data_IF_382124158766
#
_entry.id   IF_382124158766
#
_cell.length_a   1.000
_cell.length_b   1.000
_cell.length_c   1.000
_cell.angle_alpha   90.00
_cell.angle_beta   90.00
_cell.angle_gamma   90.00
#
_symmetry.space_group_name_H-M   'P 1'
#
loop_
_entity.id
_entity.type
_entity.pdbx_description
1 polymer ?
#
# COMPACT_ATOMS: atom_id res chain seq x y z
N UNK A 1 -31.24 7.25 40.21
CA UNK A 1 -29.86 7.34 41.33
C UNK A 1 -29.67 6.02 42.38
N UNK A 2 -28.49 5.80 41.62
CA UNK A 2 -27.47 5.29 42.43
C UNK A 2 -26.11 4.84 41.95
N UNK A 3 -25.03 5.99 42.09
CA UNK A 3 -23.79 5.77 41.61
C UNK A 3 -22.92 4.64 42.44
N UNK A 4 -22.12 4.17 41.31
CA UNK A 4 -21.29 2.82 41.69
C UNK A 4 -19.71 3.77 40.91
N UNK A 5 -19.32 4.72 42.14
CA UNK A 5 -17.95 5.12 41.60
C UNK A 5 -16.96 3.77 41.58
N UNK A 6 -16.19 3.58 40.58
CA UNK A 6 -15.25 3.03 40.60
C UNK A 6 -13.44 4.04 41.15
N UNK A 7 -12.71 3.72 41.97
CA UNK A 7 -11.84 4.48 42.15
C UNK A 7 -10.70 4.31 41.19
N UNK A 8 -10.49 5.77 40.89
CA UNK A 8 -9.17 5.49 39.91
C UNK A 8 -7.57 5.27 41.32
N UNK A 9 -6.69 4.79 40.60
CA UNK A 9 -5.69 4.64 40.86
C UNK A 9 -4.41 4.49 39.86
N UNK A 10 -3.87 5.75 39.83
CA UNK A 10 -2.66 6.19 39.55
C UNK A 10 -1.89 5.33 37.99
N UNK A 11 -1.85 5.40 36.57
CA UNK A 11 -1.02 5.49 36.01
C UNK A 11 0.81 5.64 36.19
N UNK A 12 1.48 5.02 36.20
CA UNK A 12 2.51 5.71 36.50
C UNK A 12 3.42 6.38 34.91
N UNK A 13 3.34 7.10 34.43
CA UNK A 13 3.83 7.79 33.13
C UNK A 13 4.73 7.76 32.78
N UNK A 14 4.76 6.62 32.01
CA UNK A 14 6.41 6.40 31.02
C UNK A 14 6.18 7.88 30.40
N UNK A 15 6.81 8.39 31.12
CA UNK A 15 7.41 10.03 30.56
C UNK A 15 8.76 9.24 29.39
N UNK A 16 7.96 9.32 27.56
CA UNK A 16 8.09 9.03 26.43
C UNK A 16 8.70 10.88 26.15
N UNK A 17 9.73 10.41 26.62
CA UNK A 17 10.96 11.95 26.05
C UNK A 17 10.71 11.89 24.71
N UNK A 18 9.28 13.22 24.27
CA UNK A 18 9.59 13.66 22.74
C UNK A 18 10.95 14.70 23.18
N UNK A 19 11.78 14.27 22.13
CA UNK A 19 12.47 14.87 21.77
C UNK A 19 12.26 15.64 20.30
N UNK A 20 11.65 16.89 20.69
CA UNK A 20 11.46 17.95 19.98
C UNK A 20 12.83 18.39 19.38
N UNK A 21 13.63 17.74 18.57
CA UNK A 21 14.46 18.33 17.71
C UNK A 21 13.36 19.33 16.73
N UNK A 22 14.01 20.61 16.98
CA UNK A 22 13.71 22.13 16.44
C UNK A 22 14.68 22.31 15.43
N UNK A 23 14.86 21.77 14.95
CA UNK A 23 15.60 22.10 14.01
C UNK A 23 14.52 22.74 12.82
N UNK A 24 14.53 24.21 12.85
CA UNK A 24 14.25 25.30 11.53
C UNK A 24 14.88 24.86 10.85
N UNK A 25 14.64 24.75 9.68
CA UNK A 25 14.99 24.77 8.30
C UNK A 25 16.00 24.38 7.49
N UNK A 26 16.59 23.59 7.00
CA UNK A 26 17.31 22.81 6.53
C UNK A 26 16.79 21.99 5.46
N UNK A 27 15.58 22.08 4.59
CA UNK A 27 15.97 21.00 3.36
C UNK A 27 16.41 21.34 2.77
N UNK A 28 17.51 20.60 2.39
CA UNK A 28 18.74 20.32 1.62
C UNK A 28 18.25 20.62 -0.07
N UNK A 29 18.75 21.63 -0.66
CA UNK A 29 18.63 21.74 -1.83
C UNK A 29 18.20 20.66 -2.76
N UNK A 30 17.13 20.64 -3.82
CA UNK A 30 16.71 19.77 -4.46
C UNK A 30 18.61 19.18 -5.17
N UNK A 31 19.19 17.97 -5.01
CA UNK A 31 20.12 17.43 -5.61
C UNK A 31 19.43 17.59 -7.19
N UNK A 32 21.25 17.20 -7.93
CA UNK A 32 20.55 17.16 -9.50
C UNK A 32 19.71 15.95 -9.78
N UNK A 33 18.40 15.76 -10.14
CA UNK A 33 18.24 14.68 -10.12
C UNK A 33 18.28 14.26 -11.58
N UNK A 34 18.79 13.17 -11.78
CA UNK A 34 19.11 12.41 -12.81
C UNK A 34 17.51 11.88 -13.27
N UNK A 35 17.26 12.58 -14.30
CA UNK A 35 15.48 12.07 -15.13
C UNK A 35 15.79 11.09 -15.66
N UNK A 36 14.92 9.87 -15.91
CA UNK A 36 15.02 9.08 -16.62
C UNK A 36 13.32 8.35 -17.28
N UNK A 37 13.39 8.33 -18.35
CA UNK A 37 11.91 8.17 -19.06
C UNK A 37 12.15 6.65 -19.64
N UNK A 38 10.64 5.77 -19.70
CA UNK A 38 10.84 4.24 -20.30
C UNK A 38 10.50 4.20 -22.04
N UNK A 39 10.74 3.16 -22.29
CA UNK A 39 10.52 2.64 -23.66
C UNK A 39 10.11 0.95 -23.55
N UNK A 40 8.79 0.87 -24.01
CA UNK A 40 8.83 -0.12 -24.23
C UNK A 40 9.85 -1.79 -24.90
N UNK A 41 9.62 -2.35 -23.88
CA UNK A 41 10.67 -3.57 -24.50
C UNK A 41 10.05 -5.01 -24.53
N UNK A 42 9.79 -5.47 -23.61
CA UNK A 42 8.46 -6.50 -23.54
C UNK A 42 7.45 -6.69 -22.67
N UNK A 43 6.77 -7.43 -23.64
CA UNK A 43 5.00 -7.51 -22.87
C UNK A 43 4.93 -9.10 -23.31
N UNK A 44 3.87 -9.66 -22.11
CA UNK A 44 3.47 -10.59 -21.89
C UNK A 44 2.49 -10.38 -21.91
N UNK A 45 0.95 -11.13 -22.56
CA UNK A 45 -0.24 -11.03 -22.48
C UNK A 45 -0.80 -11.34 -23.72
N UNK A 46 -1.96 -11.94 -24.40
CA UNK A 46 -2.63 -12.23 -25.60
C UNK A 46 -3.98 -11.55 -25.30
N UNK A 47 -5.07 -11.01 -26.04
CA UNK A 47 -5.85 -9.98 -25.99
C UNK A 47 -7.41 -11.64 -26.32
N UNK A 48 -6.77 -12.31 -27.13
CA UNK A 48 -7.85 -13.35 -27.71
C UNK A 48 -7.74 -14.83 -26.74
N UNK A 49 -7.58 -14.85 -25.76
CA UNK A 49 -7.83 -16.19 -24.72
C UNK A 49 -6.88 -17.03 -24.82
N UNK A 50 -5.78 -16.92 -25.60
CA UNK A 50 -4.38 -17.74 -25.40
C UNK A 50 -4.00 -18.41 -23.79
N UNK A 51 -3.29 -18.80 -23.85
CA UNK A 51 -2.48 -19.56 -22.50
C UNK A 51 -2.16 -18.03 -21.76
N UNK A 52 -1.48 -16.79 -22.89
CA UNK A 52 -1.32 -15.81 -22.09
C UNK A 52 -2.20 -14.58 -21.59
N UNK A 53 -3.53 -14.91 -21.95
CA UNK A 53 -4.53 -14.02 -21.52
C UNK A 53 -5.11 -14.03 -20.10
N UNK A 54 -4.64 -12.97 -19.62
CA UNK A 54 -4.73 -12.58 -18.06
C UNK A 54 -6.13 -12.22 -17.73
N UNK A 55 -6.87 -12.75 -16.49
CA UNK A 55 -8.02 -12.38 -16.34
C UNK A 55 -8.26 -10.75 -15.65
N UNK A 56 -7.07 -11.23 -14.70
CA UNK A 56 -6.70 -9.93 -13.95
C UNK A 56 -5.56 -10.20 -12.91
N UNK A 57 -4.57 -9.17 -14.08
CA UNK A 57 -3.20 -9.32 -12.69
C UNK A 57 -3.42 -7.94 -11.90
N UNK A 58 -2.90 -8.74 -10.71
CA UNK A 58 -3.05 -7.81 -8.90
C UNK A 58 -1.19 -7.52 -8.61
N UNK A 59 -0.56 -8.30 -8.97
CA UNK A 59 1.04 -8.53 -8.59
C UNK A 59 1.92 -8.59 -10.02
N UNK A 60 3.06 -8.16 -10.03
CA UNK A 60 4.11 -8.75 -10.70
C UNK A 60 5.20 -8.22 -10.05
N UNK A 61 5.91 -9.58 -10.08
CA UNK A 61 7.49 -9.04 -9.50
C UNK A 61 8.47 -9.90 -10.41
N UNK A 62 9.88 -9.66 -10.48
CA UNK A 62 11.00 -9.67 -11.13
C UNK A 62 11.95 -10.35 -10.26
N UNK A 63 12.65 -11.78 -10.61
CA UNK A 63 13.91 -12.07 -10.15
C UNK A 63 15.06 -10.72 -10.39
N UNK A 64 16.15 -10.83 -9.32
CA UNK A 64 17.13 -10.16 -9.35
C UNK A 64 17.58 -10.08 -10.71
N UNK A 65 18.28 -10.94 -11.13
CA UNK A 65 18.39 -11.22 -12.66
C UNK A 65 18.27 -10.77 -13.21
N UNK A 66 16.66 -10.87 -13.46
CA UNK A 66 15.62 -10.18 -14.85
C UNK A 66 15.18 -11.13 -15.47
N UNK A 67 15.48 -12.44 -15.30
CA UNK A 67 15.20 -13.56 -15.88
C UNK A 67 13.60 -14.51 -15.73
N UNK A 68 13.08 -13.79 -14.68
CA UNK A 68 11.56 -14.51 -14.27
C UNK A 68 10.79 -13.49 -13.62
N UNK A 69 9.51 -13.64 -14.45
CA UNK A 69 8.73 -12.35 -14.65
C UNK A 69 7.38 -13.35 -13.84
N UNK A 70 6.97 -12.97 -12.44
CA UNK A 70 6.29 -13.74 -11.70
C UNK A 70 5.04 -12.65 -11.59
N UNK A 71 3.17 -13.40 -12.05
CA UNK A 71 2.41 -12.59 -12.46
C UNK A 71 1.34 -13.34 -11.10
N UNK A 72 0.84 -12.47 -10.66
CA UNK A 72 -0.34 -13.01 -9.99
C UNK A 72 -1.37 -12.76 -10.50
N UNK A 73 -2.89 -13.86 -10.45
CA UNK A 73 -4.14 -13.59 -10.98
C UNK A 73 -4.84 -14.04 -9.71
N UNK A 74 -5.43 -13.30 -8.79
CA UNK A 74 -6.23 -13.67 -7.87
C UNK A 74 -7.83 -14.38 -8.05
N UNK A 75 -8.28 -13.75 -8.94
CA UNK A 75 -9.42 -14.40 -9.33
C UNK A 75 -9.29 -15.78 -10.05
N UNK A 76 -8.11 -16.41 -10.20
CA UNK A 76 -8.23 -17.34 -10.96
C UNK A 76 -7.34 -18.30 -9.64
N UNK A 77 -7.19 -18.17 -8.68
CA UNK A 77 -6.11 -18.42 -7.60
C UNK A 77 -5.05 -18.80 -7.76
N UNK A 78 -4.29 -18.00 -9.25
CA UNK A 78 -3.55 -18.14 -10.55
C UNK A 78 -2.06 -17.45 -10.03
N UNK A 79 -0.79 -18.24 -9.69
CA UNK A 79 0.28 -17.77 -10.34
C UNK A 79 1.36 -18.62 -11.17
N UNK A 80 1.55 -17.67 -12.17
CA UNK A 80 2.38 -17.93 -13.30
C UNK A 80 3.58 -17.08 -13.28
N UNK A 81 4.52 -17.89 -13.60
CA UNK A 81 6.31 -16.97 -13.39
C UNK A 81 6.76 -18.01 -15.36
N UNK A 82 6.94 -16.31 -15.70
CA UNK A 82 7.37 -16.11 -17.62
C UNK A 82 8.57 -15.68 -17.78
N UNK A 83 9.46 -16.12 -18.62
CA UNK A 83 10.75 -14.98 -19.30
C UNK A 83 9.88 -14.00 -19.56
N UNK A 84 11.25 -13.03 -19.08
CA UNK A 84 10.98 -11.39 -20.05
C UNK A 84 10.18 -11.49 -21.66
N UNK A 85 10.26 -13.03 -22.51
CA UNK A 85 10.20 -12.65 -23.82
C UNK A 85 8.90 -13.13 -23.70
N UNK A 86 8.14 -14.27 -22.38
CA UNK A 86 6.70 -14.44 -23.19
C UNK A 86 6.34 -15.81 -22.83
N UNK A 87 7.82 -16.41 -22.86
CA UNK A 87 7.60 -17.98 -22.48
C UNK A 87 6.95 -18.55 -21.20
N UNK A 88 6.13 -19.33 -20.91
CA UNK A 88 5.80 -19.60 -19.07
C UNK A 88 6.94 -20.92 -18.63
N UNK A 89 7.66 -20.02 -17.85
CA UNK A 89 8.81 -21.82 -17.45
C UNK A 89 7.36 -22.26 -15.66
N UNK A 90 6.42 -21.61 -15.58
CA UNK A 90 5.76 -22.32 -13.89
C UNK A 90 4.33 -21.73 -14.45
N UNK A 91 2.68 -22.39 -13.89
CA UNK A 91 1.68 -22.17 -13.58
C UNK A 91 1.37 -23.12 -12.74
N UNK A 92 1.11 -22.24 -11.54
CA UNK A 92 0.11 -22.81 -10.64
C UNK A 92 -0.99 -22.18 -10.22
N UNK A 93 -1.99 -23.35 -10.95
CA UNK A 93 -3.48 -22.59 -10.53
C UNK A 93 -4.13 -23.85 -9.46
N UNK A 94 -4.06 -23.40 -8.72
CA UNK A 94 -4.50 -24.52 -7.52
C UNK A 94 -5.48 -23.86 -6.42
N UNK A 95 -6.95 -23.35 -7.10
CA UNK A 95 -7.87 -22.76 -6.09
C UNK A 95 -7.83 -24.11 -5.02
N UNK A 96 -8.09 -23.47 -3.32
CA UNK A 96 -8.69 -24.18 -2.59
C UNK A 96 -7.95 -23.97 -0.85
N UNK A 97 -8.15 -24.76 0.01
CA UNK A 97 -7.22 -24.43 1.31
C UNK A 97 -6.22 -25.58 1.89
N UNK A 98 -6.34 -26.64 0.89
CA UNK A 98 -5.32 -27.54 1.13
C UNK A 98 -3.34 -26.91 1.00
N UNK A 99 -2.81 -27.92 1.32
CA UNK A 99 -1.03 -27.41 0.82
C UNK A 99 -1.23 -27.19 -0.54
N UNK A 100 -0.41 -25.86 -0.70
CA UNK A 100 -0.05 -25.44 -2.06
C UNK A 100 -1.08 -24.55 -2.52
N UNK A 101 -2.36 -24.55 -2.66
CA UNK A 101 -3.72 -24.29 -3.13
C UNK A 101 -3.56 -22.75 -2.41
N UNK A 102 -4.46 -21.90 -3.16
CA UNK A 102 -4.68 -20.47 -2.79
C UNK A 102 -6.43 -20.12 -2.77
N UNK A 103 -7.02 -19.37 -1.82
CA UNK A 103 -7.99 -18.40 -1.98
C UNK A 103 -8.08 -17.63 -2.33
N UNK A 104 -7.76 -16.48 -1.69
CA UNK A 104 -7.56 -15.12 -2.14
C UNK A 104 -5.98 -15.08 -1.88
N UNK A 105 -5.03 -15.31 -3.16
CA UNK A 105 -4.10 -14.70 -3.14
C UNK A 105 -3.13 -13.26 -3.37
N UNK A 106 -2.46 -12.56 -2.11
CA UNK A 106 -2.46 -11.10 -2.16
C UNK A 106 -1.67 -10.68 -2.47
N UNK A 107 -0.23 -11.26 -2.56
CA UNK A 107 1.09 -10.78 -3.23
C UNK A 107 1.91 -12.11 -3.85
N UNK A 108 3.03 -12.17 -4.50
CA UNK A 108 4.01 -13.35 -4.70
C UNK A 108 5.61 -12.48 -4.37
N UNK A 109 5.95 -12.72 -4.29
CA UNK A 109 7.67 -12.61 -3.62
C UNK A 109 8.57 -13.21 -3.86
N UNK A 110 9.43 -12.73 -5.26
CA UNK A 110 10.60 -13.82 -5.12
C UNK A 110 11.54 -14.12 -3.89
N UNK A 111 12.48 -14.86 -3.78
CA UNK A 111 13.74 -15.29 -2.80
C UNK A 111 14.35 -16.04 -3.20
N UNK A 112 16.00 -16.07 -2.61
CA UNK A 112 16.51 -16.98 -3.24
C UNK A 112 16.47 -18.59 -3.41
N UNK A 113 15.50 -19.01 -2.40
CA UNK A 113 15.16 -20.29 -2.65
C UNK A 113 14.14 -20.29 -3.28
N UNK A 114 13.21 -19.81 -3.71
CA UNK A 114 12.08 -19.62 -5.23
C UNK A 114 11.55 -18.31 -5.04
N UNK A 115 10.42 -18.60 -4.26
CA UNK A 115 9.19 -17.47 -4.40
C UNK A 115 8.17 -17.59 -2.79
N UNK A 116 7.55 -17.10 -2.47
CA UNK A 116 6.40 -17.10 -1.94
C UNK A 116 4.85 -15.95 -2.10
N UNK A 117 4.34 -16.71 -1.80
CA UNK A 117 2.52 -16.43 -2.02
C UNK A 117 2.19 -16.20 -0.64
N UNK A 118 1.38 -14.83 -0.38
CA UNK A 118 0.56 -14.39 0.59
C UNK A 118 -0.58 -14.59 0.27
N UNK A 119 -1.80 -15.10 1.11
CA UNK A 119 -2.94 -15.39 1.02
C UNK A 119 -3.51 -14.76 2.30
N UNK A 120 -4.87 -14.09 2.21
CA UNK A 120 -5.76 -13.81 3.86
C UNK A 120 -5.66 -14.66 4.91
N UNK A 121 -5.08 -15.92 4.02
CA UNK A 121 -4.56 -17.20 5.73
C UNK A 121 -3.82 -18.01 5.60
N UNK A 122 -2.83 -17.58 5.24
CA UNK A 122 -0.93 -17.96 5.04
C UNK A 122 -0.56 -17.54 4.27
N UNK A 123 1.09 -17.65 4.29
CA UNK A 123 2.19 -17.78 3.76
C UNK A 123 2.44 -18.82 2.97
N UNK A 124 2.69 -18.96 1.87
CA UNK A 124 3.18 -20.53 0.66
C UNK A 124 4.49 -20.13 0.46
N UNK A 125 5.27 -21.26 0.96
CA UNK A 125 6.61 -21.25 0.21
C UNK A 125 6.98 -21.91 -0.80
N UNK A 126 7.62 -21.76 -1.76
CA UNK A 126 7.70 -23.17 -3.16
C UNK A 126 8.80 -22.36 -3.57
N UNK A 127 9.76 -23.96 -3.94
CA UNK A 127 10.84 -23.34 -4.76
C UNK A 127 10.68 -23.28 -6.27
N UNK A 128 11.96 -22.72 -6.81
CA UNK A 128 11.75 -22.01 -8.40
C UNK A 128 11.23 -22.93 -9.24
N UNK A 129 11.02 -24.13 -8.98
CA UNK A 129 10.39 -25.14 -9.70
C UNK A 129 8.70 -25.42 -9.49
N UNK A 130 8.57 -25.01 -8.68
CA UNK A 130 7.35 -24.93 -7.83
C UNK A 130 6.70 -25.93 -7.25
N UNK A 131 7.70 -26.69 -6.65
CA UNK A 131 7.38 -27.77 -5.16
C UNK A 131 6.99 -26.95 -3.74
N UNK A 132 6.42 -27.11 -3.61
CA UNK A 132 6.18 -26.88 -2.21
C UNK A 132 6.74 -27.09 -0.58
N UNK A 133 7.88 -25.59 -0.11
CA UNK A 133 8.91 -25.94 0.68
C UNK A 133 8.12 -26.21 2.24
N UNK A 134 6.89 -24.64 2.60
CA UNK A 134 6.27 -25.00 3.58
C UNK A 134 5.22 -24.04 3.48
N UNK A 135 4.08 -24.68 4.66
CA UNK A 135 3.48 -23.10 4.95
C UNK A 135 2.96 -22.58 6.47
N UNK A 136 3.01 -21.32 6.36
CA UNK A 136 3.25 -21.07 7.61
C UNK A 136 1.43 -20.29 7.84
N UNK A 137 0.63 -20.81 8.19
CA UNK A 137 -0.88 -19.72 8.85
C UNK A 137 -0.64 -18.18 9.59
N UNK A 138 -1.72 -18.01 9.10
CA UNK A 138 -2.13 -16.68 10.06
C UNK A 138 -2.13 -16.97 11.27
N UNK A 139 -2.11 -16.14 11.65
CA UNK A 139 -1.83 -16.31 13.78
C UNK A 139 -3.43 -16.88 14.46
N UNK A 140 -3.49 -16.90 15.04
CA UNK A 140 -4.98 -17.75 15.56
C UNK A 140 -5.83 -16.12 16.29
N UNK A 141 -7.21 -16.34 15.49
CA UNK A 141 -8.06 -15.41 15.99
C UNK A 141 -8.40 -15.03 17.07
N UNK A 142 -7.74 -15.40 18.38
CA UNK A 142 -7.83 -15.26 19.34
C UNK A 142 -7.11 -14.19 20.01
N UNK A 143 -5.30 -13.53 19.30
CA UNK A 143 -4.65 -12.71 19.20
C UNK A 143 -5.68 -11.37 18.68
N UNK A 144 -5.60 -10.30 20.19
CA UNK A 144 -6.26 -9.22 19.23
C UNK A 144 -5.64 -8.16 19.97
N UNK A 145 -5.44 -6.93 19.47
CA UNK A 145 -5.59 -5.70 20.00
C UNK A 145 -6.47 -4.87 20.49
N UNK A 146 -6.76 -4.67 21.48
CA UNK A 146 -7.80 -3.91 22.26
C UNK A 146 -8.96 -5.01 21.99
N UNK A 147 -9.54 -6.16 21.67
CA UNK A 147 -10.20 -6.43 21.07
C UNK A 147 -10.47 -6.64 19.45
N UNK A 148 -9.49 -6.09 18.92
CA UNK A 148 -9.44 -6.05 17.28
C UNK A 148 -8.92 -7.03 16.93
N UNK A 149 -8.93 -7.98 15.80
CA UNK A 149 -8.46 -8.66 15.50
C UNK A 149 -7.27 -8.19 14.38
N UNK A 150 -5.92 -8.97 14.59
CA UNK A 150 -4.65 -8.44 13.70
C UNK A 150 -4.56 -8.53 12.10
N UNK A 151 -4.07 -7.68 11.08
CA UNK A 151 -4.31 -7.96 9.92
C UNK A 151 -2.53 -8.54 9.60
N UNK A 152 -2.06 -9.88 9.75
CA UNK A 152 -0.41 -9.51 9.37
C UNK A 152 -0.40 -9.17 8.11
N UNK A 153 1.16 -8.15 7.99
CA UNK A 153 1.39 -7.41 6.32
C UNK A 153 2.59 -7.72 6.49
N UNK A 154 3.23 -8.52 7.55
CA UNK A 154 4.49 -9.57 7.00
C UNK A 154 4.77 -10.21 7.82
N UNK A 155 5.85 -11.43 7.43
CA UNK A 155 6.33 -12.71 8.19
C UNK A 155 7.77 -12.08 8.44
N UNK A 156 8.16 -12.45 9.54
CA UNK A 156 9.50 -12.23 9.89
C UNK A 156 10.27 -13.60 10.02
N UNK A 157 11.63 -13.34 10.16
CA UNK A 157 12.64 -14.64 10.18
C UNK A 157 12.16 -15.35 11.56
N UNK A 158 11.75 -15.02 12.60
CA UNK A 158 11.57 -15.59 13.59
C UNK A 158 9.85 -16.31 14.28
N UNK A 159 9.87 -16.35 13.14
CA UNK A 159 8.13 -16.94 12.49
C UNK A 159 7.33 -15.78 13.62
N UNK A 160 7.33 -14.73 13.83
CA UNK A 160 6.76 -13.34 13.97
C UNK A 160 6.17 -13.13 12.91
N UNK A 161 5.44 -11.95 13.28
CA UNK A 161 4.20 -11.17 11.64
C UNK A 161 4.32 -9.56 12.07
N UNK A 162 4.26 -8.89 11.70
CA UNK A 162 4.06 -7.49 11.87
C UNK A 162 3.03 -7.42 11.43
N UNK A 163 1.91 -6.65 12.33
CA UNK A 163 0.51 -6.64 11.69
C UNK A 163 -0.20 -5.18 12.62
N UNK A 164 -1.43 -4.76 12.14
CA UNK A 164 -2.35 -3.52 12.05
C UNK A 164 -3.30 -4.49 12.79
N UNK A 165 -3.64 -3.50 13.29
CA UNK A 165 -5.31 -3.86 14.00
C UNK A 165 -6.54 -3.72 12.87
N UNK A 166 -7.68 -4.38 12.46
CA UNK A 166 -8.27 -5.13 11.77
C UNK A 166 -9.51 -3.80 12.43
N UNK A 167 -9.54 -2.29 12.40
CA UNK A 167 -10.59 -1.69 13.18
C UNK A 167 -11.78 -1.58 11.97
N UNK A 168 -12.92 -1.62 12.17
CA UNK A 168 -14.30 -1.33 11.66
C UNK A 168 -14.28 -0.23 11.11
N UNK A 169 -14.98 0.58 9.55
CA UNK A 169 -14.91 1.47 9.26
C UNK A 169 -15.57 2.34 10.57
N UNK A 170 -16.71 2.33 10.84
CA UNK A 170 -17.56 2.92 11.85
C UNK A 170 -17.14 3.07 12.76
N UNK A 171 -16.22 2.67 13.26
CA UNK A 171 -15.10 2.77 14.56
C UNK A 171 -13.76 3.94 14.31
N UNK A 172 -13.31 3.43 12.97
CA UNK A 172 -12.74 4.63 12.51
C UNK A 172 -13.07 6.04 12.40
N UNK A 173 -14.69 5.97 12.21
CA UNK A 173 -15.03 7.17 11.83
C UNK A 173 -15.70 7.61 13.21
N UNK A 174 -15.49 7.29 14.05
CA UNK A 174 -16.13 7.55 15.34
C UNK A 174 -17.39 7.90 15.86
N UNK A 175 -18.15 6.97 14.74
CA UNK A 175 -19.58 7.18 14.71
C UNK A 175 -20.14 6.10 16.12
N UNK A 176 -19.25 5.18 16.89
CA UNK A 176 -19.59 4.24 18.16
C UNK A 176 -19.82 5.78 19.57
N UNK A 177 -19.57 6.92 19.10
CA UNK A 177 -19.53 7.77 20.43
C UNK A 177 -18.38 8.10 20.45
N UNK A 178 -17.37 7.91 20.20
CA UNK A 178 -15.69 8.13 20.03
C UNK A 178 -15.06 9.34 18.96
N UNK A 179 -14.16 9.71 19.51
CA UNK A 179 -13.68 9.98 17.89
C UNK A 179 -13.05 9.46 17.49
N UNK A 180 -12.78 10.43 15.49
CA UNK A 180 -12.90 9.28 14.73
C UNK A 180 -10.79 8.85 14.71
N UNK A 181 -10.54 7.89 14.14
CA UNK A 181 -9.20 7.25 15.15
C UNK A 181 -8.16 8.17 13.77
N UNK A 182 -7.20 8.54 14.87
CA UNK A 182 -5.83 9.58 13.88
C UNK A 182 -5.19 9.07 14.23
N UNK A 183 -4.86 7.67 14.52
CA UNK A 183 -3.76 7.10 14.72
C UNK A 183 -3.74 5.44 15.25
N UNK A 184 -2.89 4.80 14.46
CA UNK A 184 -2.99 3.00 14.10
C UNK A 184 -1.55 2.42 14.70
N UNK A 185 -1.63 1.60 15.91
CA UNK A 185 -0.49 1.13 15.97
C UNK A 185 0.05 -0.05 14.86
N UNK A 186 1.35 0.36 14.77
CA UNK A 186 1.92 -0.69 14.11
C UNK A 186 2.77 -2.19 14.95
N UNK A 187 2.30 -3.17 14.94
CA UNK A 187 2.70 -3.96 16.08
C UNK A 187 3.25 -5.29 15.25
N UNK A 188 4.56 -5.74 16.11
CA UNK A 188 5.23 -6.91 16.48
C UNK A 188 4.70 -7.93 17.37
N UNK A 189 4.64 -9.23 16.78
CA UNK A 189 3.80 -10.26 17.57
C UNK A 189 4.70 -11.13 17.20
N UNK A 190 4.87 -11.68 18.32
CA UNK A 190 5.73 -13.13 18.15
C UNK A 190 5.40 -14.11 19.18
N UNK A 191 5.39 -15.82 18.42
CA UNK A 191 5.15 -16.44 20.20
C UNK A 191 6.54 -16.76 20.97
N UNK A 192 6.36 -16.65 22.17
CA UNK A 192 7.75 -16.73 22.73
C UNK A 192 7.44 -17.81 24.09
N UNK A 193 7.43 -19.13 24.05
CA UNK A 193 7.26 -19.79 25.45
C UNK A 193 5.96 -20.22 25.20
N UNK A 194 5.02 -20.64 23.98
CA UNK A 194 3.98 -21.11 23.92
C UNK A 194 2.74 -19.64 24.17
N UNK A 195 2.80 -18.58 24.10
CA UNK A 195 2.50 -17.71 24.62
C UNK A 195 2.91 -16.47 23.60
N UNK A 196 2.08 -15.80 22.76
CA UNK A 196 2.19 -14.61 21.75
C UNK A 196 2.13 -13.27 23.04
N UNK A 197 3.23 -12.61 22.55
CA UNK A 197 3.59 -11.38 22.77
C UNK A 197 3.44 -10.08 21.38
N UNK A 198 3.31 -9.15 22.24
CA UNK A 198 3.37 -8.22 20.83
C UNK A 198 3.54 -6.38 21.66
N UNK A 199 4.65 -6.17 20.65
CA UNK A 199 5.06 -4.78 21.19
C UNK A 199 4.79 -3.72 19.90
N UNK A 200 4.27 -2.18 20.18
CA UNK A 200 4.14 -1.32 19.15
C UNK A 200 5.54 -0.58 19.13
N UNK A 201 5.69 -1.02 17.44
CA UNK A 201 6.80 -0.90 16.84
C UNK A 201 6.50 0.81 16.32
N UNK A 202 5.75 0.90 16.09
CA UNK A 202 5.52 2.40 15.13
C UNK A 202 4.11 2.64 15.65
N UNK A 203 3.66 4.42 15.45
CA UNK A 203 2.61 4.67 15.92
C UNK A 203 2.26 5.34 14.01
N UNK A 204 1.07 4.75 13.28
CA UNK A 204 0.93 5.86 11.98
C UNK A 204 -0.26 6.42 12.06
N UNK A 205 0.49 8.10 11.63
CA UNK A 205 -0.74 9.04 11.10
C UNK A 205 -2.28 8.08 10.34
N UNK A 206 -3.15 8.02 10.63
CA UNK A 206 -4.52 7.57 9.70
C UNK A 206 -5.13 8.56 9.34
N UNK A 207 -4.61 9.98 10.07
CA UNK A 207 -6.09 11.03 9.59
C UNK A 207 -6.25 11.03 8.12
N UNK A 208 -7.33 11.45 8.09
CA UNK A 208 -7.98 11.78 6.29
C UNK A 208 -8.27 10.82 5.32
N UNK A 209 -7.71 9.86 5.91
CA UNK A 209 -7.44 8.35 4.89
C UNK A 209 -8.80 7.88 4.35
N UNK A 210 -9.98 8.38 4.73
CA UNK A 210 -11.34 7.74 4.60
C UNK A 210 -12.36 8.82 4.75
N UNK A 211 -12.77 8.58 3.08
CA UNK A 211 -14.05 9.54 3.34
C UNK A 211 -15.54 8.78 3.71
N UNK A 212 -15.48 9.44 4.70
CA UNK A 212 -16.77 8.51 6.38
C UNK A 212 -18.55 9.75 5.98
N UNK A 213 -19.26 9.07 5.51
CA UNK A 213 -20.65 10.06 5.18
C UNK A 213 -21.39 8.93 6.52
N UNK A 214 -22.24 9.96 6.85
CA UNK A 214 -23.81 9.15 7.45
C UNK A 214 -24.91 9.92 7.50
N UNK A 215 -25.81 9.30 6.90
CA UNK A 215 -27.08 10.36 6.31
C UNK A 215 -27.70 11.12 7.66
N UNK A 216 -28.43 12.06 7.15
CA UNK A 216 -29.12 12.76 8.66
C UNK A 216 -30.43 11.96 8.83
N UNK A 217 -30.55 11.53 9.74
CA UNK A 217 -31.70 10.79 10.70
C UNK A 217 -31.31 9.46 10.82
N UNK A 218 -30.11 9.28 10.89
CA UNK A 218 -29.43 7.46 10.75
C UNK A 218 -29.46 6.97 12.47
N UNK A 219 -30.20 7.87 13.23
CA UNK A 219 -30.43 7.59 15.05
C UNK A 219 -30.46 6.01 15.21
N UNK A 220 -30.63 5.33 14.29
CA UNK A 220 -30.99 3.89 14.15
C UNK A 220 -30.02 3.19 13.47
N UNK A 221 -29.24 1.76 14.29
CA UNK A 221 -28.00 0.84 13.71
C UNK A 221 -28.48 0.15 12.91
N UNK A 222 -29.79 0.58 12.04
CA UNK A 222 -29.47 0.24 10.47
C UNK A 222 -29.42 0.90 9.02
N UNK A 223 -28.62 2.29 9.09
CA UNK A 223 -28.48 2.82 8.53
C UNK A 223 -27.55 2.62 7.46
N UNK A 224 -27.65 2.53 6.09
CA UNK A 224 -26.57 2.49 5.49
C UNK A 224 -25.44 3.72 5.52
N UNK A 225 -24.42 3.36 5.43
CA UNK A 225 -22.98 4.03 5.58
C UNK A 225 -22.03 4.27 4.50
N UNK A 226 -21.66 5.11 4.14
CA UNK A 226 -20.56 5.06 3.10
C UNK A 226 -18.70 5.25 3.80
N UNK A 227 -18.12 4.18 4.12
CA UNK A 227 -17.15 4.16 4.48
C UNK A 227 -15.83 3.69 3.51
N UNK A 228 -15.02 4.47 2.88
CA UNK A 228 -13.91 4.23 2.05
C UNK A 228 -12.68 4.95 1.83
N UNK A 229 -12.02 4.44 1.53
CA UNK A 229 -10.59 5.47 1.48
C UNK A 229 -10.92 6.28 0.68
N UNK A 230 -9.73 7.52 0.17
CA UNK A 230 -10.00 8.49 -0.31
C UNK A 230 -8.76 8.90 -1.31
N UNK A 231 -8.75 9.72 -2.26
CA UNK A 231 -7.83 9.66 -3.00
C UNK A 231 -6.82 10.39 -2.83
N UNK A 232 -7.17 11.33 -2.15
CA UNK A 232 -6.55 13.04 -1.83
C UNK A 232 -6.11 12.71 -0.01
N UNK A 233 -6.07 11.24 0.66
CA UNK A 233 -5.39 10.96 1.83
C UNK A 233 -4.11 11.52 1.81
N UNK A 234 -3.70 11.93 2.84
CA UNK A 234 -2.13 12.42 3.47
C UNK A 234 -1.51 11.53 4.46
N UNK A 235 -2.66 10.43 5.06
CA UNK A 235 -2.20 9.11 5.99
C UNK A 235 -0.80 8.82 5.49
N UNK A 236 0.40 8.49 6.65
CA UNK A 236 1.11 7.54 6.68
C UNK A 236 1.15 6.47 5.47
N UNK A 237 1.97 6.53 4.72
CA UNK A 237 2.34 5.19 3.77
C UNK A 237 3.28 4.29 4.50
N UNK A 238 2.93 2.89 4.22
CA UNK A 238 3.70 2.17 4.60
C UNK A 238 4.26 0.98 3.49
N UNK A 239 5.54 0.39 3.58
CA UNK A 239 5.95 -0.80 2.49
C UNK A 239 6.50 -1.49 3.77
N UNK A 240 6.13 -2.84 3.35
CA UNK A 240 6.48 -4.05 3.97
C UNK A 240 7.62 -5.28 3.58
N UNK A 241 8.60 -4.86 3.67
CA UNK A 241 8.98 -5.75 3.16
C UNK A 241 9.96 -7.38 3.44
N UNK A 242 9.36 -7.70 2.76
CA UNK A 242 9.08 -9.70 3.07
C UNK A 242 10.77 -10.03 2.59
N UNK A 243 12.07 -9.47 2.28
CA UNK A 243 13.37 -9.87 1.88
C UNK A 243 13.82 -9.60 3.44
N UNK A 244 13.61 -8.77 3.83
CA UNK A 244 14.54 -7.72 5.09
C UNK A 244 13.60 -8.04 6.37
N UNK A 245 12.11 -8.36 6.30
CA UNK A 245 11.44 -8.52 7.51
C UNK A 245 11.26 -6.61 8.14
N UNK A 246 11.37 -5.55 7.42
CA UNK A 246 11.63 -4.54 8.34
C UNK A 246 10.22 -4.06 7.52
N UNK A 247 10.24 -2.46 8.31
CA UNK A 247 8.59 -2.02 7.52
C UNK A 247 9.41 -0.19 6.93
N UNK A 248 9.10 0.30 6.13
CA UNK A 248 9.16 1.57 5.74
C UNK A 248 8.42 2.24 5.89
N UNK A 249 8.62 3.07 6.50
CA UNK A 249 6.83 4.13 6.85
C UNK A 249 7.96 5.56 6.30
N UNK A 250 5.91 6.09 5.69
CA UNK A 250 6.76 7.25 4.84
C UNK A 250 5.57 8.58 5.17
N UNK A 251 6.39 9.28 6.03
CA UNK A 251 5.32 10.20 6.57
C UNK A 251 5.51 11.48 5.56
N UNK A 252 4.12 12.19 4.82
CA UNK A 252 3.95 12.68 3.80
C UNK A 252 3.14 14.31 4.35
N UNK A 253 2.83 13.92 5.58
CA UNK A 253 1.37 15.08 5.74
C UNK A 253 2.28 16.51 6.15
N UNK A 254 3.21 17.26 5.39
CA UNK A 254 3.95 17.68 5.98
C UNK A 254 3.62 19.60 5.33
N UNK A 255 2.86 19.98 4.01
CA UNK A 255 2.07 21.08 3.75
C UNK A 255 2.84 21.28 2.70
N UNK A 256 4.14 21.08 2.87
CA UNK A 256 5.58 21.74 1.70
C UNK A 256 6.05 20.88 1.18
N UNK A 257 5.83 19.94 0.56
CA UNK A 257 6.53 18.65 -0.29
C UNK A 257 7.47 17.90 0.25
N UNK A 258 8.21 18.25 1.36
CA UNK A 258 8.62 17.53 2.46
C UNK A 258 8.11 15.90 2.63
N UNK A 259 8.84 15.23 2.71
CA UNK A 259 8.79 13.46 3.03
C UNK A 259 9.87 13.33 3.83
N UNK A 260 9.50 12.54 4.70
CA UNK A 260 10.20 11.59 5.59
C UNK A 260 10.29 10.30 6.11
N UNK A 261 11.45 9.36 5.29
CA UNK A 261 10.98 8.00 5.44
C UNK A 261 11.95 7.30 6.79
N UNK A 262 11.21 6.43 7.31
CA UNK A 262 11.76 6.08 8.33
C UNK A 262 11.85 4.11 7.73
N UNK A 263 13.00 3.56 8.36
CA UNK A 263 13.11 1.89 8.13
C UNK A 263 13.15 1.49 9.61
N UNK A 264 12.03 0.54 9.71
CA UNK A 264 11.66 -0.14 11.06
C UNK A 264 12.20 -1.94 11.21
N UNK A 265 13.29 -1.68 12.17
CA UNK A 265 13.53 -3.33 12.17
C UNK A 265 12.23 -4.08 13.33
N UNK A 266 11.34 -5.47 12.56
CA UNK A 266 10.62 -5.98 13.89
C UNK A 266 10.78 -5.56 15.78
N UNK A 267 12.02 -5.62 15.74
CA UNK A 267 11.99 -5.02 17.48
C UNK A 267 11.59 -3.49 17.78
N UNK A 268 11.52 -2.60 16.65
CA UNK A 268 10.97 -1.21 16.24
C UNK A 268 12.57 -0.22 16.78
N UNK A 269 13.35 -0.72 16.21
CA UNK A 269 15.07 -0.04 15.58
C UNK A 269 14.38 0.46 14.66
N UNK A 270 14.67 1.89 14.61
CA UNK A 270 15.01 2.81 13.43
C UNK A 270 16.37 2.30 13.01
N UNK A 271 16.70 2.36 11.61
CA UNK A 271 17.87 1.24 11.08
C UNK A 271 18.19 2.32 9.84
N UNK A 272 17.56 2.90 9.43
CA UNK A 272 17.48 4.10 8.51
C UNK A 272 16.64 4.84 8.08
N UNK A 273 16.88 6.35 7.97
CA UNK A 273 15.61 7.52 8.16
C UNK A 273 16.44 8.43 6.66
N UNK A 274 15.67 9.24 5.92
CA UNK A 274 15.87 10.15 5.07
C UNK A 274 15.00 11.54 5.05
N UNK A 275 14.88 12.34 4.81
CA UNK A 275 14.08 13.57 4.68
C UNK A 275 14.55 13.93 3.52
N UNK A 276 13.65 14.79 2.45
CA UNK A 276 13.61 15.50 1.33
C UNK A 276 12.41 15.88 1.24
N UNK A 277 12.93 17.23 -0.36
CA UNK A 277 11.36 17.58 -0.70
C UNK A 277 11.30 17.06 -2.18
N UNK A 278 9.77 17.43 -2.43
CA UNK A 278 9.46 17.17 -3.68
C UNK A 278 8.80 18.23 -4.10
N UNK A 279 8.45 18.54 -5.74
CA UNK A 279 7.75 19.56 -5.89
C UNK A 279 6.39 19.22 -5.46
N UNK A 280 5.92 20.79 -4.56
CA UNK A 280 4.80 20.05 -4.36
C UNK A 280 3.48 20.48 -5.47
N UNK A 281 2.04 20.16 -5.69
CA UNK A 281 1.52 19.75 -6.16
C UNK A 281 0.58 20.48 -6.26
N UNK A 282 -0.37 21.86 -6.73
CA UNK A 282 -1.09 22.05 -6.39
C UNK A 282 -2.65 21.31 -6.56
N UNK A 283 -3.40 21.17 -5.61
CA UNK A 283 -4.93 20.73 -6.28
C UNK A 283 -5.58 21.38 -7.31
N UNK A 284 -5.42 20.26 -8.54
CA UNK A 284 -6.31 20.81 -9.81
C UNK A 284 -8.20 20.59 -9.66
N UNK A 285 -8.67 21.67 -9.54
CA UNK A 285 -10.34 21.48 -9.85
C UNK A 285 -10.89 20.08 -10.74
N UNK A 286 -10.14 19.73 -11.66
CA UNK A 286 -10.66 18.10 -12.51
C UNK A 286 -10.54 17.51 -11.48
N UNK A 287 -9.21 17.64 -10.57
CA UNK A 287 -9.24 16.11 -9.57
C UNK A 287 -10.21 15.90 -8.92
N UNK A 288 -10.42 17.22 -7.98
CA UNK A 288 -11.30 17.52 -7.19
C UNK A 288 -12.77 16.94 -7.57
N UNK A 289 -12.93 17.70 -9.07
CA UNK A 289 -14.10 17.16 -9.14
C UNK A 289 -14.61 16.03 -9.76
N UNK A 290 -13.50 14.98 -10.07
CA UNK A 290 -13.26 13.93 -10.68
C UNK A 290 -13.65 12.77 -9.44
N UNK A 291 -13.39 13.63 -8.08
CA UNK A 291 -13.24 12.51 -7.09
C UNK A 291 -14.54 12.97 -6.64
N UNK A 292 -14.89 13.96 -6.24
CA UNK A 292 -16.55 14.10 -5.72
C UNK A 292 -17.45 13.42 -6.59
N UNK A 293 -17.91 13.40 -8.13
CA UNK A 293 -18.42 12.52 -8.83
C UNK A 293 -18.46 11.54 -9.20
N UNK A 294 -17.44 10.53 -8.80
CA UNK A 294 -16.93 9.01 -8.16
C UNK A 294 -17.67 8.63 -6.83
N UNK A 295 -17.33 9.84 -5.63
CA UNK A 295 -18.23 9.29 -4.49
C UNK A 295 -19.26 9.90 -4.68
N UNK A 296 -20.12 10.43 -5.20
CA UNK A 296 -21.24 10.48 -5.61
C UNK A 296 -22.17 9.73 -5.95
N UNK A 297 -21.66 9.08 -7.21
CA UNK A 297 -22.28 7.81 -7.67
C UNK A 297 -21.79 6.59 -6.87
N UNK A 298 -20.92 6.57 -5.97
CA UNK A 298 -21.33 5.51 -5.12
C UNK A 298 -22.08 5.55 -3.58
N UNK A 299 -21.97 6.69 -3.34
CA UNK A 299 -23.40 7.01 -2.43
C UNK A 299 -24.53 6.76 -2.74
N UNK A 300 -24.93 7.21 -4.18
CA UNK A 300 -25.96 7.48 -4.28
C UNK A 300 -26.94 5.47 -4.73
N UNK A 301 -25.55 4.83 -5.53
CA UNK A 301 -25.60 3.56 -5.71
C UNK A 301 -25.69 2.76 -4.11
N UNK A 302 -25.19 3.10 -3.40
CA UNK A 302 -25.15 2.61 -2.08
C UNK A 302 -26.99 2.72 -1.39
N UNK A 303 -26.91 3.98 -1.17
CA UNK A 303 -27.96 4.51 -0.83
C UNK A 303 -29.47 3.59 -1.47
N UNK A 304 -29.42 3.52 -2.87
CA UNK A 304 -30.50 2.85 -3.74
C UNK A 304 -30.20 1.44 -3.30
N UNK A 305 -29.07 0.49 -3.57
CA UNK A 305 -28.85 -1.15 -2.81
C UNK A 305 -30.02 -1.24 -1.43
N UNK A 306 -29.67 -0.03 -0.55
CA UNK A 306 -30.04 -0.32 0.79
C UNK A 306 -31.49 0.28 0.99
N UNK A 307 -32.32 0.65 -0.37
CA UNK A 307 -34.20 1.21 -0.07
C UNK A 307 -34.03 2.68 0.48
N UNK A 308 -33.15 3.47 0.63
CA UNK A 308 -33.35 4.67 1.07
C UNK A 308 -32.29 5.58 0.13
N UNK A 309 -33.05 5.72 -0.75
CA UNK A 309 -32.39 6.80 -1.85
C UNK A 309 -32.01 7.66 -2.09
N UNK A 310 -30.71 8.34 -2.16
CA UNK A 310 -30.05 10.01 -1.92
C UNK A 310 -30.31 9.78 -3.50
N UNK A 311 -31.18 11.69 -3.51
CA UNK A 311 -30.35 12.33 -4.39
C UNK A 311 -29.27 12.62 -5.19
N UNK A 312 -28.62 13.08 -6.23
CA UNK A 312 -27.45 12.79 -6.96
C UNK A 312 -27.19 14.10 -6.16
N UNK A 313 -27.96 15.45 -6.40
CA UNK A 313 -27.76 16.85 -5.60
C UNK A 313 -27.23 16.60 -4.20
N UNK A 314 -28.31 15.44 -3.07
CA UNK A 314 -27.85 15.87 -2.34
C UNK A 314 -26.73 15.08 -1.79
N UNK A 315 -26.82 13.53 -2.44
CA UNK A 315 -25.50 12.71 -2.69
C UNK A 315 -23.80 13.64 -2.78
N UNK A 316 -24.17 14.50 -4.00
CA UNK A 316 -22.84 15.42 -3.84
C UNK A 316 -22.94 16.39 -2.86
N UNK A 317 -23.83 17.39 -2.53
CA UNK A 317 -23.41 18.18 -1.19
C UNK A 317 -23.04 17.27 0.20
N UNK A 318 -23.09 15.99 0.26
CA UNK A 318 -22.53 15.01 1.33
C UNK A 318 -21.39 14.96 1.04
N UNK A 319 -21.01 14.91 -0.17
CA UNK A 319 -19.58 14.77 -0.63
C UNK A 319 -18.79 15.64 -0.61
N UNK A 320 -19.34 16.38 -1.11
CA UNK A 320 -18.03 17.60 -0.88
C UNK A 320 -17.88 18.44 0.97
N UNK A 321 -18.69 17.91 1.83
CA UNK A 321 -18.73 18.15 2.84
C UNK A 321 -17.70 16.81 3.37
N UNK A 322 -17.67 15.83 2.98
CA UNK A 322 -17.32 14.83 4.25
C UNK A 322 -15.22 14.97 3.10
N UNK A 323 -15.14 15.18 1.91
CA UNK A 323 -14.03 14.58 0.99
C UNK A 323 -13.27 15.58 1.72
N UNK A 324 -12.24 14.64 2.17
CA UNK A 324 -10.42 16.22 2.43
C UNK A 324 -10.11 16.40 1.07
N UNK A 325 -9.71 17.49 1.37
CA UNK A 325 -9.07 17.85 -0.17
C UNK A 325 -7.99 18.95 0.08
N UNK A 326 -6.88 18.35 0.75
CA UNK A 326 -5.89 19.26 1.06
C UNK A 326 -4.97 20.49 -0.31
N UNK A 327 -4.32 21.11 -0.07
CA UNK A 327 -3.92 21.93 -1.10
C UNK A 327 -2.32 22.86 -0.25
N UNK A 328 -1.46 22.37 -1.06
CA UNK A 328 -1.06 21.63 -1.91
C UNK A 328 -1.16 20.35 -1.42
N UNK A 329 -1.22 19.46 -2.45
CA UNK A 329 -1.38 17.56 -2.61
C UNK A 329 -0.52 17.09 -1.41
N UNK A 330 -0.45 16.06 -1.07
CA UNK A 330 0.28 15.12 -0.34
C UNK A 330 1.74 14.71 -1.19
N UNK A 331 2.62 14.78 -0.77
CA UNK A 331 3.86 15.21 -1.58
C UNK A 331 4.30 13.66 -2.29
N UNK A 332 3.53 12.50 -2.23
CA UNK A 332 3.42 11.50 -2.28
C UNK A 332 2.26 10.44 -2.64
N UNK A 333 1.73 9.55 -3.57
CA UNK A 333 0.73 8.95 -3.49
C UNK A 333 0.83 7.54 -3.27
N UNK A 334 1.78 7.25 -3.13
CA UNK A 334 2.11 5.37 -3.52
C UNK A 334 3.80 5.59 -3.06
N UNK A 335 4.08 4.36 -2.18
CA UNK A 335 5.20 3.98 -2.11
C UNK A 335 5.48 2.63 -1.84
N UNK A 336 6.48 1.74 -3.02
CA UNK A 336 6.84 0.57 -2.95
C UNK A 336 8.29 0.10 -2.86
N UNK A 337 9.02 -0.75 -2.08
CA UNK A 337 10.21 -1.51 -2.15
C UNK A 337 10.28 -2.21 -3.46
N UNK A 338 11.15 -2.26 -4.30
CA UNK A 338 11.43 -2.86 -5.76
C UNK A 338 12.48 -4.13 -5.18
N UNK A 339 12.80 -5.19 -6.45
CA UNK A 339 13.66 -5.90 -5.72
C UNK A 339 15.21 -5.72 -6.38
N UNK A 340 15.45 -4.46 -6.98
CA UNK A 340 16.81 -3.90 -6.59
C UNK A 340 16.97 -3.62 -5.30
N UNK A 341 16.35 -3.35 -4.42
CA UNK A 341 16.37 -2.68 -2.71
C UNK A 341 16.10 -1.21 -3.29
N UNK A 342 15.60 -0.69 -3.91
CA UNK A 342 15.06 0.81 -3.84
C UNK A 342 13.93 0.63 -3.43
N UNK A 343 13.52 1.87 -2.97
CA UNK A 343 11.85 2.68 -2.87
C UNK A 343 11.83 3.71 -3.72
N UNK A 344 10.26 3.08 -4.34
CA UNK A 344 9.95 4.16 -5.04
C UNK A 344 8.67 4.52 -4.64
N UNK A 345 8.63 5.86 -5.25
CA UNK A 345 7.34 6.77 -4.78
C UNK A 345 6.89 7.58 -5.77
N UNK A 346 5.75 7.49 -5.91
CA UNK A 346 5.07 7.77 -6.69
C UNK A 346 3.98 9.33 -6.53
N UNK A 347 4.44 10.11 -7.23
CA UNK A 347 3.92 11.90 -7.43
C UNK A 347 2.57 12.04 -7.88
N UNK A 348 1.76 13.34 -7.51
CA UNK A 348 1.03 13.61 -7.83
C UNK A 348 1.27 14.43 -9.34
N UNK A 349 3.03 14.95 -9.57
CA UNK A 349 2.98 15.38 -10.86
C UNK A 349 2.89 14.65 -12.34
N UNK A 350 2.41 15.34 -12.94
CA UNK A 350 2.40 14.78 -14.28
C UNK A 350 3.16 16.05 -15.47
N UNK A 351 3.87 15.27 -16.28
CA UNK A 351 4.82 16.28 -17.28
C UNK A 351 4.54 15.91 -18.67
N UNK A 352 4.60 16.13 -19.29
CA UNK A 352 3.72 15.36 -20.94
C UNK A 352 2.90 13.78 -20.85
N UNK A 353 1.92 13.79 -19.92
CA UNK A 353 1.05 13.03 -19.79
C UNK A 353 1.76 11.48 -19.50
N UNK A 354 3.21 11.66 -18.80
CA UNK A 354 4.43 10.66 -17.89
C UNK A 354 3.90 11.33 -16.19
N UNK A 355 4.03 10.73 -15.20
CA UNK A 355 3.82 10.66 -14.18
C UNK A 355 4.84 10.04 -13.61
N UNK A 356 5.01 11.46 -12.70
CA UNK A 356 6.43 11.05 -12.10
C UNK A 356 6.79 10.32 -10.54
N UNK A 357 7.75 9.34 -10.73
CA UNK A 357 8.05 8.40 -9.51
C UNK A 357 9.74 9.16 -8.82
N UNK A 358 9.43 9.34 -7.54
CA UNK A 358 11.04 8.97 -7.55
C UNK A 358 11.23 8.10 -6.74
N UNK A 359 12.98 7.62 -7.00
CA UNK A 359 13.38 6.85 -6.24
C UNK A 359 14.60 6.78 -5.77
N UNK A 360 14.97 5.91 -3.88
CA UNK A 360 15.94 6.59 -3.30
C UNK A 360 16.13 4.81 -3.04
N UNK A 361 18.41 4.51 -2.73
CA UNK A 361 18.29 3.41 -2.41
C UNK A 361 18.63 3.96 -1.13
N UNK A 362 17.95 2.58 -0.17
CA UNK A 362 17.68 2.11 1.01
C UNK A 362 19.04 2.04 1.95
N UNK A 363 19.58 2.07 2.76
CA UNK A 363 20.64 1.79 3.92
C UNK A 363 21.72 2.84 3.51
N UNK A 364 21.86 3.08 2.67
CA UNK A 364 23.00 4.18 2.15
C UNK A 364 22.16 6.12 2.43
N UNK A 365 22.98 6.57 3.12
CA UNK A 365 22.12 8.08 3.65
C UNK A 365 23.18 8.84 2.45
N UNK A 366 23.91 8.29 1.57
CA UNK A 366 24.19 9.32 0.24
C UNK A 366 23.62 8.97 -1.09
N UNK A 367 22.88 7.88 -1.34
CA UNK A 367 22.08 8.04 -2.16
C UNK A 367 21.09 9.14 -2.88
N UNK A 368 21.30 9.30 -3.86
CA UNK A 368 20.66 10.36 -4.47
C UNK A 368 19.24 10.36 -5.29
N UNK A 369 18.61 10.85 -4.52
CA UNK A 369 17.06 11.07 -5.41
C UNK A 369 17.35 10.75 -6.78
N UNK A 370 16.78 9.84 -7.36
CA UNK A 370 16.36 10.23 -8.77
C UNK A 370 14.85 9.94 -9.19
N UNK A 371 14.68 10.69 -10.47
CA UNK A 371 13.11 10.69 -11.07
C UNK A 371 13.14 10.39 -12.59
N UNK A 372 11.85 9.37 -12.43
CA UNK A 372 11.78 8.23 -13.21
C UNK A 372 10.01 8.88 -13.76
N UNK A 373 9.87 9.15 -15.27
CA UNK A 373 8.97 9.09 -15.58
C UNK A 373 7.61 8.04 -16.31
N UNK A 374 7.32 7.59 -15.83
CA UNK A 374 6.43 6.19 -16.54
C UNK A 374 4.87 7.07 -16.95
N UNK A 375 4.01 6.39 -18.29
CA UNK A 375 3.18 6.38 -18.57
C UNK A 375 1.93 6.56 -17.67
N UNK A 376 0.99 7.17 -17.97
CA UNK A 376 -0.17 7.45 -16.63
C UNK A 376 -0.99 6.02 -16.91
N UNK A 377 -1.03 5.77 -17.91
CA UNK A 377 -1.56 4.10 -18.42
C UNK A 377 -1.06 2.91 -17.68
N UNK A 378 0.32 3.15 -17.57
CA UNK A 378 1.15 2.37 -16.65
C UNK A 378 0.96 1.62 -15.17
N UNK A 379 0.49 0.61 -14.51
CA UNK A 379 0.67 0.71 -13.23
C UNK A 379 2.02 -0.65 -13.13
N UNK A 380 3.12 0.45 -12.49
CA UNK A 380 4.22 0.10 -12.15
C UNK A 380 4.02 -0.83 -11.21
N UNK A 381 4.89 -2.16 -10.80
CA UNK A 381 5.19 -3.10 -9.55
C UNK A 381 6.15 -3.63 -9.20
N UNK A 382 7.02 -3.20 -10.23
CA UNK A 382 8.65 -3.89 -10.14
C UNK A 382 9.40 -2.96 -10.53
N UNK A 383 10.98 -3.21 -10.55
CA UNK A 383 12.09 -2.81 -11.58
C UNK A 383 13.24 -3.70 -11.21
N UNK A 384 13.94 -3.23 -12.34
CA UNK A 384 14.95 -4.29 -12.37
C UNK A 384 16.29 -2.86 -12.63
N UNK A 385 17.59 -3.15 -12.57
CA UNK A 385 18.49 -1.95 -12.57
C UNK A 385 18.35 -1.58 -14.26
N UNK A 386 17.52 -1.87 -14.82
CA UNK A 386 17.66 -1.64 -16.43
C UNK A 386 15.66 -1.20 -16.93
N UNK A 387 14.66 -2.10 -16.17
CA UNK A 387 13.86 -2.46 -16.17
C UNK A 387 13.09 -1.89 -15.48
N UNK A 388 11.31 -1.11 -15.68
CA UNK A 388 10.39 -1.28 -14.91
C UNK A 388 9.25 -2.05 -15.45
N UNK A 389 8.60 -2.82 -14.12
CA UNK A 389 7.64 -3.79 -14.44
C UNK A 389 6.76 -3.68 -14.44
N UNK A 390 5.35 -3.85 -14.17
CA UNK A 390 3.76 -3.65 -14.52
C UNK A 390 2.90 -4.27 -15.29
N UNK A 391 1.89 -3.60 -14.99
CA UNK A 391 0.77 -3.44 -16.03
C UNK A 391 0.23 -2.36 -16.78
N UNK A 392 0.51 -2.63 -17.80
CA UNK A 392 -0.84 -1.60 -18.80
C UNK A 392 -1.93 -2.42 -19.56
N UNK A 393 -2.83 -1.47 -19.51
CA UNK A 393 -3.97 -1.84 -19.99
C UNK A 393 -4.51 -1.19 -21.25
N UNK A 394 -5.19 -1.48 -22.72
CA UNK A 394 -5.46 -1.72 -23.62
C UNK A 394 -7.05 -0.60 -23.53
N UNK A 395 -7.29 -0.31 -25.19
CA UNK A 395 -8.54 0.54 -24.78
C UNK A 395 -9.32 -0.39 -24.74
N UNK A 396 -9.48 -1.67 -24.72
CA UNK A 396 -10.66 -2.61 -24.30
C UNK A 396 -10.50 -3.39 -23.00
N UNK A 397 -9.20 -2.75 -22.15
CA UNK A 397 -9.37 -2.96 -20.73
C UNK A 397 -8.71 -4.16 -20.78
N UNK A 398 -7.95 -4.99 -21.86
CA UNK A 398 -7.46 -6.48 -21.66
C UNK A 398 -6.26 -5.95 -21.16
N UNK A 399 -5.19 -7.16 -19.94
CA UNK A 399 -4.32 -6.05 -19.89
C UNK A 399 -3.07 -7.25 -20.23
N UNK A 400 -1.86 -6.25 -20.15
CA UNK A 400 -0.42 -7.08 -20.50
C UNK A 400 0.28 -6.65 -19.60
N UNK A 401 1.23 -7.73 -18.94
CA UNK A 401 2.57 -7.35 -18.12
C UNK A 401 3.67 -7.09 -18.98
N UNK A 402 3.95 -5.86 -18.77
CA UNK A 402 4.90 -5.12 -19.32
C UNK A 402 6.47 -4.93 -18.90
N UNK A 403 7.25 -5.05 -19.82
CA UNK A 403 8.77 -4.56 -19.17
C UNK A 403 9.18 -3.38 -19.89
N UNK A 404 9.89 -2.13 -19.26
CA UNK A 404 9.88 -0.92 -19.94
C UNK A 404 11.42 -0.50 -19.81
N UNK A 405 12.53 -0.35 -20.69
CA UNK A 405 13.72 -0.07 -20.21
C UNK A 405 13.81 1.44 -19.57
N UNK A 406 14.69 1.42 -18.45
CA UNK A 406 15.12 2.22 -18.03
C UNK A 406 16.14 3.56 -18.89
N UNK A 407 15.74 4.79 -19.55
CA UNK A 407 17.05 5.19 -20.51
C UNK A 407 16.74 7.10 -19.92
N UNK A 408 18.24 7.25 -19.47
CA UNK A 408 18.57 8.53 -18.77
C UNK A 408 18.01 9.82 -20.05
N UNK A 409 17.33 10.33 -19.49
CA UNK A 409 17.03 12.01 -20.52
C UNK A 409 18.32 12.68 -20.86
N UNK A 410 18.73 12.39 -21.52
CA UNK A 410 19.96 14.00 -21.61
C UNK A 410 19.31 15.09 -21.41
N UNK A 411 19.87 16.27 -20.82
CA UNK A 411 19.24 17.62 -21.36
C UNK A 411 19.20 18.61 -22.41
N UNK A 412 19.07 17.85 -23.76
CA UNK A 412 19.37 18.35 -25.59
C UNK A 412 18.03 17.17 -26.12
N UNK A 413 17.06 16.80 -25.41
CA UNK A 413 16.28 16.27 -26.10
C UNK A 413 14.55 16.16 -25.43
#
# INVERSE_FOLDING_TARGET
MTSSRYPSRIARGIAVAFWVVSCAGDSDPTPETATWVTVPEFEIGDAFGGPAAFAQVSDVRVSPDGERVFVLEPYLARVSVWTPEGDILLDIEKPGEGPGEFRTPLRVEPNPDGFSVQDTRRFTFFTHDGRLLRTVPNPPPAISFRGFRLQPRLLTESDGYVAVPAIPGTVAAGWTGDDPLDELPLLHVRAEDDRWTMDTIAVLDVRNRSLAIRPAGSEWEFTWELHTGQPLADDDLTYFDPETGNVVIAHRNFGDGSIQLLEITPPGDTIWHRRFAVQPVSLRPELLEGAIDVFTGQLVNQSTMAGQPVSRGEGRALVEAALYAPDPLPSVRYVRGMSTGDLWMQTFEEVDSLVVWYTIGRGDTESALQRVLLPTGFRARDATPTHVWGVRRDSLGVAYVTGRKLVRRTESG
#
